data_IF_330069981833
#
_entry.id   IF_330069981833
#
_cell.length_a   1.000
_cell.length_b   1.000
_cell.length_c   1.000
_cell.angle_alpha   90.00
_cell.angle_beta   90.00
_cell.angle_gamma   90.00
#
_symmetry.space_group_name_H-M   'P 1'
#
loop_
_entity.id
_entity.type
_entity.pdbx_description
1 polymer ?
#
# COMPACT_ATOMS: atom_id res chain seq x y z
N UNK A 1 -4.24 1.56 -23.66
CA UNK A 1 -4.22 0.43 -22.72
C UNK A 1 -3.03 0.32 -21.86
N UNK A 2 -3.51 0.77 -20.72
CA UNK A 2 -2.62 0.49 -19.80
C UNK A 2 -2.60 -0.89 -18.96
N UNK A 3 -1.07 -1.09 -18.83
CA UNK A 3 -1.41 -2.64 -18.43
C UNK A 3 -1.72 -2.70 -16.83
N UNK A 4 -2.42 -3.67 -16.63
CA UNK A 4 -3.22 -3.83 -15.62
C UNK A 4 -2.00 -4.33 -14.35
N UNK A 5 -1.23 -4.10 -13.44
CA UNK A 5 -0.38 -4.17 -12.46
C UNK A 5 -0.88 -5.42 -11.72
N UNK A 6 0.29 -6.43 -12.70
CA UNK A 6 0.23 -7.77 -12.27
C UNK A 6 0.61 -8.02 -10.83
N UNK A 7 -0.21 -7.62 -9.34
CA UNK A 7 0.01 -8.66 -8.35
C UNK A 7 0.23 -10.15 -8.56
N UNK A 8 1.68 -10.47 -8.27
CA UNK A 8 2.24 -11.52 -8.43
C UNK A 8 2.32 -12.15 -7.30
N UNK A 9 0.57 -12.22 -7.10
CA UNK A 9 0.02 -12.62 -5.51
C UNK A 9 0.47 -14.29 -5.32
N UNK A 10 1.62 -14.37 -4.96
CA UNK A 10 1.64 -16.07 -4.04
C UNK A 10 1.02 -15.32 -2.83
N UNK A 11 -0.64 -15.14 -2.91
CA UNK A 11 -1.43 -15.56 -1.61
C UNK A 11 -2.49 -16.14 -2.82
N UNK A 12 -2.57 -17.71 -2.42
CA UNK A 12 -3.48 -18.51 -2.81
C UNK A 12 -4.64 -17.93 -1.82
N UNK A 13 -5.92 -18.10 -2.65
CA UNK A 13 -6.77 -17.73 -1.55
C UNK A 13 -7.58 -18.76 -0.59
N UNK A 14 -7.24 -18.45 0.85
CA UNK A 14 -8.63 -18.76 1.56
C UNK A 14 -7.92 -18.69 3.17
N UNK A 15 -7.56 -17.90 3.24
CA UNK A 15 -7.84 -16.85 5.01
C UNK A 15 -8.33 -15.28 5.09
N UNK A 16 -9.45 -15.32 5.52
CA UNK A 16 -10.00 -13.95 5.94
C UNK A 16 -8.43 -13.27 7.08
N UNK A 17 -7.85 -12.27 6.47
CA UNK A 17 -6.91 -11.45 6.95
C UNK A 17 -7.60 -11.20 8.60
N UNK A 18 -6.99 -11.40 9.84
CA UNK A 18 -7.12 -11.01 11.04
C UNK A 18 -7.04 -9.85 11.02
N UNK A 19 -7.79 -9.19 12.39
CA UNK A 19 -6.76 -7.69 12.65
C UNK A 19 -5.98 -7.58 12.86
N UNK A 20 -5.06 -8.25 13.49
CA UNK A 20 -3.45 -8.87 13.89
C UNK A 20 -2.86 -8.90 12.40
N UNK A 21 -3.29 -9.19 11.25
CA UNK A 21 -2.62 -9.67 10.43
C UNK A 21 -2.74 -8.10 9.54
N UNK A 22 -3.66 -7.60 9.36
CA UNK A 22 -3.84 -5.69 8.96
C UNK A 22 -2.99 -5.17 9.73
N UNK A 23 -3.10 -5.09 11.18
CA UNK A 23 -2.06 -4.36 11.67
C UNK A 23 -0.80 -4.77 11.63
N UNK A 24 -0.19 -5.76 11.44
CA UNK A 24 1.05 -6.35 10.62
C UNK A 24 1.49 -5.76 9.78
N UNK A 25 0.50 -5.68 8.86
CA UNK A 25 0.76 -5.31 7.59
C UNK A 25 1.43 -3.65 7.53
N UNK A 26 0.35 -2.88 8.40
CA UNK A 26 0.69 -1.31 8.35
C UNK A 26 1.55 -1.34 9.30
N UNK A 27 1.98 -2.46 10.47
CA UNK A 27 3.79 -1.93 10.80
C UNK A 27 4.77 -2.18 9.66
N UNK A 28 4.44 -3.30 8.98
CA UNK A 28 5.75 -3.51 7.91
C UNK A 28 6.05 -2.52 7.06
N UNK A 29 4.98 -1.90 6.58
CA UNK A 29 5.05 -0.49 5.82
C UNK A 29 6.31 0.63 6.38
N UNK A 30 6.26 0.36 7.48
CA UNK A 30 7.16 1.45 8.38
C UNK A 30 8.10 0.71 9.02
N UNK A 31 8.33 -0.76 9.72
CA UNK A 31 9.55 -1.25 9.58
C UNK A 31 10.49 -1.54 8.38
N UNK A 32 10.09 -1.76 7.83
CA UNK A 32 10.15 -1.51 5.93
C UNK A 32 10.78 -0.45 5.34
N UNK A 33 10.57 0.09 5.66
CA UNK A 33 10.98 1.81 5.63
C UNK A 33 9.99 2.15 3.99
N UNK A 34 9.05 1.36 3.57
CA UNK A 34 8.09 2.29 2.85
C UNK A 34 7.51 3.58 2.90
N UNK A 35 7.65 3.41 4.10
CA UNK A 35 6.76 4.43 4.92
C UNK A 35 7.75 5.05 6.02
N UNK A 36 7.86 7.01 5.94
CA UNK A 36 8.30 7.45 6.98
C UNK A 36 7.38 7.74 8.29
N UNK A 37 6.02 8.28 7.62
CA UNK A 37 4.69 8.33 8.19
C UNK A 37 3.59 8.12 7.81
N UNK A 38 2.25 7.98 8.05
CA UNK A 38 1.21 7.46 7.35
C UNK A 38 0.81 8.54 6.40
N UNK A 39 1.45 9.39 5.75
CA UNK A 39 1.66 10.31 4.44
C UNK A 39 2.80 10.49 4.12
N UNK A 40 3.53 9.80 4.63
CA UNK A 40 4.91 10.37 3.78
C UNK A 40 6.00 8.70 3.63
N UNK A 41 6.17 8.74 2.17
CA UNK A 41 7.11 7.96 1.20
C UNK A 41 8.18 7.77 2.20
N UNK A 42 9.15 6.45 2.18
CA UNK A 42 10.41 5.88 1.83
C UNK A 42 11.10 6.43 1.27
N UNK A 43 12.29 6.44 1.32
CA UNK A 43 13.73 7.24 0.58
C UNK A 43 13.30 6.12 -1.02
N UNK A 44 12.87 5.10 -1.39
CA UNK A 44 12.43 4.10 -2.16
C UNK A 44 11.57 4.21 -2.86
N UNK A 45 10.52 4.18 -2.43
CA UNK A 45 9.62 4.95 -2.53
C UNK A 45 8.76 6.05 -3.05
N UNK A 46 7.67 6.11 -3.84
CA UNK A 46 6.82 7.27 -4.59
C UNK A 46 5.62 7.14 -3.51
N UNK A 47 4.85 7.64 -2.82
CA UNK A 47 3.25 7.93 -2.79
C UNK A 47 2.65 8.93 -3.51
N UNK A 48 1.80 8.15 -4.20
CA UNK A 48 1.12 8.86 -4.85
C UNK A 48 -0.87 9.35 -4.07
N UNK A 49 -1.26 9.64 -4.63
CA UNK A 49 -3.08 9.88 -4.10
C UNK A 49 -3.80 9.45 -5.47
N UNK A 50 -5.01 9.11 -5.50
CA UNK A 50 -6.25 8.37 -6.49
C UNK A 50 -7.36 9.52 -6.29
N UNK A 51 -7.61 10.42 -7.10
CA UNK A 51 -8.53 11.03 -6.64
C UNK A 51 -10.16 10.62 -6.83
N UNK A 52 -10.27 9.53 -7.29
CA UNK A 52 -11.65 8.88 -7.98
C UNK A 52 -11.73 7.72 -6.89
N UNK A 53 -10.69 7.40 -6.37
CA UNK A 53 -10.98 6.07 -4.82
C UNK A 53 -10.48 6.82 -3.67
N UNK A 54 -10.59 8.09 -3.83
CA UNK A 54 -10.13 8.84 -2.84
C UNK A 54 -8.46 7.91 -1.88
N UNK A 55 -7.65 7.19 -2.54
CA UNK A 55 -7.03 6.02 -1.96
C UNK A 55 -5.47 6.45 -2.31
N UNK A 56 -4.44 6.53 -1.23
CA UNK A 56 -2.77 6.32 -1.47
C UNK A 56 -2.63 4.71 -1.90
N UNK A 57 -1.60 5.10 -2.83
CA UNK A 57 -0.29 3.94 -3.06
C UNK A 57 0.77 4.64 -3.29
N UNK A 58 1.49 3.29 -3.08
CA UNK A 58 3.63 3.51 -2.98
C UNK A 58 4.00 2.61 -4.46
N UNK A 59 4.84 3.37 -4.83
CA UNK A 59 5.64 2.86 -6.03
C UNK A 59 6.94 2.63 -5.41
N UNK A 60 7.59 1.29 -5.85
CA UNK A 60 9.22 1.60 -5.89
C UNK A 60 9.60 0.97 -7.23
N UNK A 61 10.10 2.47 -8.13
CA UNK A 61 10.55 1.93 -9.49
C UNK A 61 11.55 0.95 -9.79
N UNK A 62 12.19 0.30 -8.55
CA UNK A 62 13.77 -0.09 -8.73
C UNK A 62 13.11 -1.80 -8.93
N UNK A 63 11.77 -1.86 -8.17
CA UNK A 63 11.17 -3.23 -8.13
C UNK A 63 9.76 -3.30 -9.19
N UNK A 64 9.23 -2.04 -9.46
CA UNK A 64 7.88 -2.22 -10.28
C UNK A 64 6.51 -2.74 -9.01
N UNK A 65 6.60 -2.77 -8.19
CA UNK A 65 5.93 -3.04 -7.24
C UNK A 65 5.17 -1.53 -6.60
N UNK A 66 4.13 -1.62 -6.74
CA UNK A 66 2.37 -0.98 -5.96
C UNK A 66 2.31 -1.47 -5.00
N UNK A 67 2.12 -0.68 -3.78
CA UNK A 67 1.04 -1.10 -2.84
C UNK A 67 0.25 0.18 -2.55
N UNK A 68 -1.31 -0.59 -2.51
CA UNK A 68 -2.20 0.48 -1.57
C UNK A 68 -2.40 -0.07 -0.29
N UNK A 69 -2.82 1.55 0.21
CA UNK A 69 -3.05 1.25 2.00
C UNK A 69 -3.92 2.39 2.31
N UNK A 70 -4.38 2.26 3.36
CA UNK A 70 -5.51 3.18 3.99
C UNK A 70 -4.57 4.33 4.80
N UNK A 71 -4.73 5.39 4.66
CA UNK A 71 -4.52 6.63 5.63
C UNK A 71 -5.23 7.33 6.78
N UNK A 72 -5.04 8.15 7.36
CA UNK A 72 -5.74 9.00 7.52
C UNK A 72 -6.38 10.02 6.94
N UNK A 73 -6.19 10.11 5.92
CA UNK A 73 -7.06 10.99 4.98
C UNK A 73 -8.07 9.88 4.16
N UNK A 74 -8.03 8.82 3.87
CA UNK A 74 -8.92 8.30 3.11
C UNK A 74 -9.23 7.37 4.14
N UNK A 75 -9.12 7.12 5.16
CA UNK A 75 -10.65 6.51 6.73
C UNK A 75 -11.40 7.63 6.54
N UNK A 76 -10.94 8.84 6.46
CA UNK A 76 -12.18 10.39 6.48
C UNK A 76 -12.83 10.25 5.65
N UNK A 77 -12.32 9.82 4.90
CA UNK A 77 -13.42 9.61 3.24
C UNK A 77 -14.17 8.86 2.71
N UNK A 78 -14.20 7.70 3.74
CA UNK A 78 -15.51 6.57 3.90
C UNK A 78 -16.66 7.12 4.60
#
# INVERSE_FOLDING_TARGET
LIPKPQYNGIISYKRRLTEQDEMQAWIDLRTNGMLKGPMSAGQDWKRNWDRDSQTPWLYNSQTDVFITYEDPKSLKAK
#
